data_IF_152359407671
#
_entry.id   IF_152359407671
#
_cell.length_a   1.000
_cell.length_b   1.000
_cell.length_c   1.000
_cell.angle_alpha   90.00
_cell.angle_beta   90.00
_cell.angle_gamma   90.00
#
_symmetry.space_group_name_H-M   'P 1'
#
loop_
_entity.id
_entity.type
_entity.pdbx_description
1 polymer ?
#
# COMPACT_ATOMS: atom_id res chain seq x y z
N UNK A 1 -19.88 12.97 -10.26
CA UNK A 1 -18.77 12.73 -9.81
C UNK A 1 -18.70 12.20 -8.52
N UNK A 2 -18.46 10.61 -8.11
CA UNK A 2 -18.39 10.97 -6.28
C UNK A 2 -16.87 11.47 -6.51
N UNK A 3 -16.95 12.43 -5.62
CA UNK A 3 -15.96 12.85 -5.11
C UNK A 3 -15.01 12.05 -3.72
N UNK A 4 -14.21 10.70 -4.34
CA UNK A 4 -13.24 10.23 -3.22
C UNK A 4 -12.89 11.13 -2.32
N UNK A 5 -12.82 10.37 -0.99
CA UNK A 5 -12.84 11.80 0.44
C UNK A 5 -10.97 10.77 0.69
N UNK A 6 -10.34 11.73 1.56
CA UNK A 6 -9.19 10.65 1.91
C UNK A 6 -9.30 9.79 2.73
N UNK A 7 -10.12 9.57 3.57
CA UNK A 7 -10.43 8.69 4.28
C UNK A 7 -10.80 7.01 3.48
N UNK A 8 -11.85 7.40 2.14
CA UNK A 8 -12.12 6.34 1.41
C UNK A 8 -10.67 6.17 0.09
N UNK A 9 -9.75 6.74 0.22
CA UNK A 9 -8.91 6.36 -0.52
C UNK A 9 -7.69 5.62 -0.06
N UNK A 10 -7.46 5.93 1.85
CA UNK A 10 -6.78 5.58 2.15
C UNK A 10 -7.31 4.19 2.68
N UNK A 11 -8.49 3.62 2.96
CA UNK A 11 -8.63 2.48 3.34
C UNK A 11 -8.85 1.69 2.22
N UNK A 12 -8.81 2.01 0.94
CA UNK A 12 -8.93 1.08 -0.09
C UNK A 12 -7.63 1.15 -0.17
N UNK A 13 -6.46 2.01 -0.10
CA UNK A 13 -5.44 1.80 -0.62
C UNK A 13 -4.51 0.75 0.79
N UNK A 14 -4.84 0.81 2.12
CA UNK A 14 -4.66 -0.08 3.36
C UNK A 14 -5.19 -1.28 2.68
N UNK A 15 -6.24 -1.62 2.39
CA UNK A 15 -6.90 -3.18 1.73
C UNK A 15 -6.15 -3.60 0.63
N UNK A 16 -5.72 -3.08 -0.43
CA UNK A 16 -4.87 -3.64 -1.55
C UNK A 16 -3.60 -3.59 -0.96
N UNK A 17 -2.74 -2.81 -0.03
CA UNK A 17 -1.57 -3.35 0.18
C UNK A 17 -1.59 -4.76 0.85
N UNK A 18 -2.34 -4.93 1.55
CA UNK A 18 -2.76 -6.19 2.77
C UNK A 18 -3.02 -7.22 1.65
N UNK A 19 -4.01 -7.67 0.97
CA UNK A 19 -4.30 -8.25 -0.02
C UNK A 19 -3.22 -8.47 -0.84
N UNK A 20 -2.84 -7.70 -1.32
CA UNK A 20 -1.19 -7.94 -1.96
C UNK A 20 -0.01 -8.59 -1.34
N UNK A 21 0.42 -8.18 -0.33
CA UNK A 21 1.34 -8.72 0.97
C UNK A 21 0.82 -9.57 1.39
N UNK A 22 -0.36 -10.34 1.29
CA UNK A 22 -0.56 -11.89 1.79
C UNK A 22 -0.15 -12.42 0.77
N UNK A 23 -0.69 -12.30 -0.71
CA UNK A 23 -0.22 -13.68 -1.51
C UNK A 23 1.16 -13.34 -2.00
N UNK A 24 1.92 -12.27 -1.58
CA UNK A 24 3.41 -12.26 -1.78
C UNK A 24 3.77 -13.30 -0.29
N UNK A 25 3.54 -13.49 0.88
CA UNK A 25 3.68 -14.15 2.19
C UNK A 25 3.53 -15.36 1.53
N UNK A 26 2.45 -16.08 0.87
CA UNK A 26 2.15 -17.55 0.05
C UNK A 26 3.16 -17.91 -1.18
N UNK A 27 3.69 -17.07 -1.82
CA UNK A 27 4.59 -17.27 -3.01
C UNK A 27 5.72 -18.03 -2.19
N UNK A 28 6.71 -18.84 -2.93
CA UNK A 28 7.62 -19.39 -2.52
C UNK A 28 8.42 -17.82 -2.73
N UNK A 29 10.09 -17.87 -1.76
CA UNK A 29 11.27 -17.13 -2.51
C UNK A 29 11.68 -17.35 -3.63
N UNK A 30 12.03 -15.71 -4.60
CA UNK A 30 12.07 -15.86 -5.60
C UNK A 30 11.62 -16.45 -7.11
N UNK A 31 10.47 -16.29 -6.34
CA UNK A 31 9.55 -17.11 -7.42
C UNK A 31 8.74 -15.85 -8.48
N UNK A 32 8.38 -15.76 -9.80
CA UNK A 32 7.62 -14.70 -10.49
C UNK A 32 6.38 -14.18 -9.21
N UNK A 33 5.62 -14.95 -8.79
CA UNK A 33 4.48 -14.39 -8.71
C UNK A 33 4.69 -13.48 -7.11
N UNK A 34 5.93 -14.22 -6.15
CA UNK A 34 5.89 -12.96 -5.31
C UNK A 34 6.97 -11.44 -5.65
N UNK A 35 7.41 -11.49 -6.56
CA UNK A 35 7.58 -10.44 -7.36
C UNK A 35 6.14 -9.53 -7.97
N UNK A 36 5.56 -10.18 -8.32
CA UNK A 36 4.21 -9.75 -8.85
C UNK A 36 3.67 -9.15 -8.07
N UNK A 37 3.57 -9.74 -6.90
CA UNK A 37 2.62 -9.34 -5.53
C UNK A 37 3.13 -8.48 -4.87
N UNK A 38 4.29 -8.30 -4.57
CA UNK A 38 5.25 -7.16 -4.29
C UNK A 38 4.86 -5.97 -4.80
N UNK A 39 5.16 -5.98 -6.15
CA UNK A 39 4.43 -4.73 -7.28
C UNK A 39 3.87 -4.04 -7.49
N UNK A 40 2.61 -5.11 -7.04
CA UNK A 40 0.93 -4.75 -7.10
C UNK A 40 0.97 -4.07 -5.38
N UNK A 41 1.99 -4.03 -4.61
CA UNK A 41 1.53 -3.63 -3.15
C UNK A 41 2.29 -2.41 -2.88
N UNK A 42 3.28 -2.27 -3.90
CA UNK A 42 4.02 -1.07 -4.06
C UNK A 42 3.43 -0.19 -4.98
N UNK A 43 2.54 -0.95 -6.13
CA UNK A 43 1.29 0.07 -7.07
C UNK A 43 0.42 0.82 -6.42
N UNK A 44 -0.01 0.16 -5.19
CA UNK A 44 -1.51 0.79 -4.67
C UNK A 44 -1.03 1.46 -3.86
N UNK A 45 0.14 1.95 -3.30
CA UNK A 45 1.01 2.79 -2.39
C UNK A 45 1.61 4.08 -3.36
N UNK A 46 2.10 3.71 -4.45
CA UNK A 46 2.25 4.62 -5.32
C UNK A 46 1.08 5.74 -5.52
N UNK A 47 -0.09 4.55 -6.19
CA UNK A 47 -1.20 5.65 -6.66
C UNK A 47 -2.09 6.24 -5.21
N UNK A 48 -2.17 5.77 -4.35
CA UNK A 48 -2.76 6.66 -3.01
C UNK A 48 -1.43 7.97 -2.63
N UNK A 49 -0.31 7.84 -3.15
CA UNK A 49 0.34 8.83 -2.97
C UNK A 49 0.05 10.12 -3.74
N UNK A 50 -0.19 9.59 -5.47
CA UNK A 50 -0.81 10.42 -6.12
C UNK A 50 -1.98 10.86 -6.11
N UNK A 51 -3.10 9.82 -5.64
CA UNK A 51 -4.20 10.70 -5.06
C UNK A 51 -4.32 11.08 -3.82
N UNK A 52 -3.87 11.22 -3.00
CA UNK A 52 -4.04 12.36 -1.98
C UNK A 52 -3.43 13.38 -1.70
N UNK A 53 -2.16 13.81 -2.70
CA UNK A 53 -1.59 14.91 -3.69
C UNK A 53 -2.58 16.27 -4.40
N UNK A 54 -3.49 15.36 -4.98
CA UNK A 54 -4.37 15.67 -5.55
C UNK A 54 -6.15 16.31 -4.48
N UNK A 55 -5.92 16.13 -3.57
CA UNK A 55 -6.93 16.09 -2.55
C UNK A 55 -6.77 17.25 -1.93
N UNK A 56 -7.45 18.68 -1.91
CA UNK A 56 -7.31 19.98 -1.62
C UNK A 56 -7.32 20.26 -0.35
N UNK A 57 -8.25 19.44 0.68
CA UNK A 57 -8.32 19.42 2.33
C UNK A 57 -7.51 18.35 2.49
N UNK A 58 -6.36 18.13 2.92
CA UNK A 58 -6.20 16.54 3.84
C UNK A 58 -5.45 17.43 4.99
N UNK A 59 -5.23 16.70 6.01
CA UNK A 59 -4.36 17.19 7.26
C UNK A 59 -2.83 16.65 7.00
N UNK A 60 -1.84 17.60 7.14
CA UNK A 60 -0.71 16.98 6.60
C UNK A 60 -0.02 16.07 7.64
N UNK A 61 -0.33 16.28 9.02
CA UNK A 61 -0.07 15.24 9.77
C UNK A 61 -0.33 13.99 9.01
N UNK A 62 -1.88 13.57 9.31
CA UNK A 62 -2.34 12.28 9.39
C UNK A 62 -2.20 11.48 7.92
N UNK A 63 -1.49 12.38 6.79
CA UNK A 63 -1.10 11.93 5.38
C UNK A 63 0.47 11.51 5.78
N UNK A 64 1.91 12.13 6.73
CA UNK A 64 2.41 11.47 7.07
C UNK A 64 2.81 10.47 7.63
N UNK A 65 1.61 10.13 8.36
CA UNK A 65 1.33 9.35 9.45
C UNK A 65 0.90 7.39 8.59
N UNK A 66 0.21 7.83 7.93
CA UNK A 66 -0.10 6.94 6.88
C UNK A 66 0.67 6.72 5.93
N UNK A 67 1.39 7.73 5.45
CA UNK A 67 2.59 7.28 4.55
C UNK A 67 3.44 6.41 4.85
N UNK A 68 3.77 6.77 6.49
CA UNK A 68 5.29 5.99 6.86
C UNK A 68 4.58 4.79 7.08
N UNK A 69 3.14 4.42 7.52
CA UNK A 69 2.87 2.98 8.03
C UNK A 69 2.42 2.23 6.43
N UNK A 70 1.95 2.57 5.23
CA UNK A 70 2.27 2.32 4.43
C UNK A 70 3.51 1.54 3.56
N UNK A 71 4.36 2.70 3.80
CA UNK A 71 5.85 2.69 3.04
C UNK A 71 6.71 1.21 4.28
N UNK A 72 6.24 1.22 5.35
CA UNK A 72 6.42 -0.22 6.11
C UNK A 72 5.52 -1.16 5.93
N UNK A 73 4.60 -1.27 5.42
CA UNK A 73 4.03 -2.44 5.07
C UNK A 73 4.46 -2.80 3.12
N UNK A 74 4.96 -1.97 2.76
CA UNK A 74 5.46 -2.72 0.94
C UNK A 74 6.40 -2.46 1.32
N UNK A 75 7.25 -2.18 2.14
CA UNK A 75 9.42 -2.39 2.25
C UNK A 75 8.99 -3.80 3.41
N UNK A 76 8.27 -3.84 3.86
CA UNK A 76 8.06 -5.11 4.86
C UNK A 76 9.16 -6.07 4.24
N UNK A 77 10.23 -6.30 5.17
CA UNK A 77 11.16 -7.29 4.90
C UNK A 77 10.37 -8.95 5.56
N UNK A 78 10.54 -9.92 4.08
CA UNK A 78 9.66 -11.48 4.77
C UNK A 78 10.95 -11.57 5.78
N UNK A 79 10.49 -11.74 7.34
CA UNK A 79 11.28 -12.39 8.13
C UNK A 79 11.47 -13.62 7.66
N UNK A 80 12.47 -14.24 7.50
CA UNK A 80 13.04 -15.96 7.22
C UNK A 80 12.71 -16.73 8.20
N UNK A 81 11.39 -16.55 9.12
CA UNK A 81 11.10 -17.45 9.88
C UNK A 81 11.25 -18.95 9.61
N UNK A 82 12.30 -19.84 9.32
CA UNK A 82 12.35 -21.15 9.19
C UNK A 82 10.95 -22.05 9.25
#
# INVERSE_FOLDING_TARGET
MTHLTYEQITKRAEREIHDAMQRAAACELGTYGLGLALGEARGAYTLWDALVMRLDDTNAAEVRADRARFEALVYAKRSATA
#
